data_IF_522819953972
#
_entry.id   IF_522819953972
#
_cell.length_a   1.000
_cell.length_b   1.000
_cell.length_c   1.000
_cell.angle_alpha   90.00
_cell.angle_beta   90.00
_cell.angle_gamma   90.00
#
_symmetry.space_group_name_H-M   'P 1'
#
loop_
_entity.id
_entity.type
_entity.pdbx_description
1 polymer ?
#
# COMPACT_ATOMS: atom_id res chain seq x y z
N UNK A 1 34.12 2.90 70.12
CA UNK A 1 32.95 4.02 69.29
C UNK A 1 33.19 5.28 68.32
N UNK A 2 32.82 5.41 67.11
CA UNK A 2 33.22 6.50 66.18
C UNK A 2 32.85 7.62 66.97
N UNK A 3 33.77 8.98 67.36
CA UNK A 3 33.20 10.15 67.43
C UNK A 3 32.66 10.91 67.39
N UNK A 4 32.04 10.35 66.02
CA UNK A 4 30.14 11.61 65.36
C UNK A 4 29.73 10.02 65.43
N UNK A 5 28.27 10.13 65.90
CA UNK A 5 27.63 9.07 65.62
C UNK A 5 26.19 9.05 65.30
N UNK A 6 25.22 8.69 65.23
CA UNK A 6 23.76 8.84 65.54
C UNK A 6 22.98 7.49 65.88
N UNK A 7 21.90 7.92 66.78
CA UNK A 7 21.42 6.57 67.48
C UNK A 7 20.01 7.11 67.26
N UNK A 8 19.02 5.88 67.04
CA UNK A 8 17.58 5.63 66.95
C UNK A 8 17.09 6.26 68.38
N UNK A 9 16.49 7.32 69.14
CA UNK A 9 16.00 7.09 70.36
C UNK A 9 14.84 5.91 70.15
N UNK A 10 14.86 5.85 72.10
CA UNK A 10 13.72 4.53 72.27
C UNK A 10 12.43 4.85 71.39
N UNK A 11 11.92 6.02 71.70
CA UNK A 11 10.57 6.49 70.81
C UNK A 11 10.66 6.56 69.35
N UNK A 12 11.54 6.63 68.62
CA UNK A 12 12.28 5.73 66.83
C UNK A 12 12.05 4.85 67.06
N UNK A 13 12.80 3.96 68.01
CA UNK A 13 13.24 2.25 68.09
C UNK A 13 11.37 1.79 67.76
N UNK A 14 10.60 2.37 69.13
CA UNK A 14 8.99 1.84 69.53
C UNK A 14 8.34 2.26 68.25
N UNK A 15 8.48 3.10 67.69
CA UNK A 15 7.23 4.04 66.19
C UNK A 15 8.02 2.60 65.00
N UNK A 16 9.51 2.43 65.29
CA UNK A 16 9.83 2.02 63.98
C UNK A 16 9.37 0.32 63.85
N UNK A 17 9.49 -0.07 65.17
CA UNK A 17 9.40 -1.73 65.46
C UNK A 17 7.23 -1.71 65.36
N UNK A 18 6.83 -0.96 65.84
CA UNK A 18 5.44 -0.79 65.57
C UNK A 18 4.90 -0.70 64.09
N UNK A 19 5.29 0.02 63.37
CA UNK A 19 5.51 0.38 61.92
C UNK A 19 5.64 -1.08 61.20
N UNK A 20 7.28 -1.83 60.87
CA UNK A 20 7.29 -2.94 60.87
C UNK A 20 6.14 -4.03 61.46
N UNK A 21 5.92 -3.76 62.39
CA UNK A 21 4.89 -4.99 63.31
C UNK A 21 3.35 -4.74 62.89
N UNK A 22 3.50 -3.60 62.12
CA UNK A 22 1.80 -3.37 61.85
C UNK A 22 1.23 -3.51 59.94
N UNK A 23 2.71 -3.39 59.49
CA UNK A 23 3.01 -3.24 58.13
C UNK A 23 2.84 -1.75 57.88
N UNK A 24 2.73 -0.63 58.65
CA UNK A 24 2.64 0.60 58.36
C UNK A 24 4.20 1.06 58.27
N UNK A 25 4.23 2.61 57.54
CA UNK A 25 5.57 3.32 57.96
C UNK A 25 5.40 4.75 58.48
N UNK A 26 6.54 4.88 58.90
CA UNK A 26 6.86 6.17 59.97
C UNK A 26 7.17 7.96 58.31
N UNK A 27 6.86 8.51 58.84
CA UNK A 27 7.01 9.91 58.05
C UNK A 27 7.81 10.53 58.88
N UNK A 28 9.58 10.57 58.43
CA UNK A 28 10.26 11.85 58.37
C UNK A 28 9.74 12.99 57.82
N UNK A 29 9.47 14.09 58.76
CA UNK A 29 9.40 15.33 58.10
C UNK A 29 10.19 16.42 58.48
N UNK A 30 10.98 16.67 59.66
CA UNK A 30 12.08 17.51 59.90
C UNK A 30 12.97 17.36 60.25
N UNK A 31 14.13 17.98 60.23
CA UNK A 31 15.49 18.12 60.73
C UNK A 31 16.30 19.22 61.46
N UNK A 32 16.35 18.81 62.64
CA UNK A 32 16.74 19.99 63.71
C UNK A 32 17.90 19.83 63.52
N UNK A 33 18.62 20.97 64.06
CA UNK A 33 20.08 21.55 64.43
C UNK A 33 20.45 22.18 65.98
N UNK A 34 20.95 21.66 66.94
CA UNK A 34 21.61 22.13 67.91
C UNK A 34 23.13 22.79 67.97
N UNK A 35 23.07 23.78 69.01
CA UNK A 35 24.66 24.06 69.35
C UNK A 35 24.89 23.23 70.47
N UNK A 36 24.23 22.13 70.78
CA UNK A 36 24.83 21.73 71.71
C UNK A 36 24.71 22.24 73.38
N UNK A 37 24.02 23.63 73.42
CA UNK A 37 24.21 24.02 75.22
C UNK A 37 25.45 24.74 75.14
N UNK A 38 26.50 24.59 73.79
CA UNK A 38 27.90 25.57 74.19
C UNK A 38 28.74 24.45 74.25
N UNK A 39 28.34 22.86 74.31
CA UNK A 39 29.30 21.57 74.37
C UNK A 39 29.26 20.33 73.48
N UNK A 40 30.10 19.67 72.99
CA UNK A 40 29.51 18.47 72.36
C UNK A 40 28.68 17.36 73.06
N UNK A 41 27.33 17.35 72.53
CA UNK A 41 26.62 16.38 73.34
C UNK A 41 27.21 14.44 73.22
N UNK A 42 26.75 14.13 74.28
CA UNK A 42 26.82 12.93 74.16
C UNK A 42 25.52 11.95 73.40
N UNK A 43 25.25 11.39 72.39
CA UNK A 43 24.25 10.82 71.89
C UNK A 43 23.66 10.00 73.32
N UNK A 44 22.51 9.74 73.44
CA UNK A 44 21.55 9.46 74.60
C UNK A 44 20.01 9.17 73.64
N UNK A 45 19.87 7.39 73.71
CA UNK A 45 18.31 6.85 73.61
C UNK A 45 16.91 7.54 74.07
N UNK A 46 17.39 7.77 75.49
CA UNK A 46 16.44 8.13 76.38
C UNK A 46 15.88 9.81 76.01
N UNK A 47 16.23 10.42 74.69
CA UNK A 47 16.30 12.13 74.69
C UNK A 47 15.09 12.08 73.82
N UNK A 48 14.44 12.72 73.98
CA UNK A 48 13.12 13.14 73.43
C UNK A 48 13.07 14.90 72.55
N UNK A 49 13.99 15.11 72.99
CA UNK A 49 14.68 16.49 72.61
C UNK A 49 15.97 16.96 72.22
N UNK A 50 16.22 17.95 71.76
CA UNK A 50 18.16 18.10 71.53
C UNK A 50 18.44 18.91 72.70
N UNK A 51 19.84 18.87 73.16
CA UNK A 51 20.14 19.43 74.04
C UNK A 51 19.44 21.24 74.40
N UNK A 52 20.20 21.69 73.00
CA UNK A 52 19.31 23.24 72.55
C UNK A 52 19.20 23.31 71.07
N UNK A 53 18.04 23.07 70.98
CA UNK A 53 17.91 23.48 69.55
C UNK A 53 17.68 24.58 68.62
N UNK A 54 18.26 25.35 67.64
CA UNK A 54 18.80 26.21 66.85
C UNK A 54 17.88 27.01 65.66
N UNK A 55 17.23 25.48 65.12
CA UNK A 55 16.75 25.66 63.95
C UNK A 55 16.01 24.10 64.25
N UNK A 56 14.62 23.90 63.66
CA UNK A 56 13.72 23.05 62.88
C UNK A 56 13.34 23.69 61.25
N UNK A 57 13.69 22.50 60.27
CA UNK A 57 13.20 23.15 59.10
C UNK A 57 12.70 21.63 58.63
N UNK A 58 12.04 21.36 57.16
CA UNK A 58 11.01 20.42 56.71
C UNK A 58 12.45 20.01 56.08
N UNK A 59 12.64 18.51 55.88
CA UNK A 59 13.62 17.93 54.79
C UNK A 59 13.74 17.90 53.55
N UNK A 60 14.80 18.12 52.84
CA UNK A 60 15.16 18.10 51.59
C UNK A 60 15.17 17.34 50.83
N UNK A 61 15.93 16.12 51.08
CA UNK A 61 16.00 14.72 50.78
C UNK A 61 16.19 13.66 51.75
N UNK A 62 15.13 12.10 51.77
CA UNK A 62 15.60 10.83 52.80
C UNK A 62 16.00 9.83 51.34
N UNK A 63 16.66 9.26 51.44
CA UNK A 63 17.34 8.23 50.59
C UNK A 63 17.67 7.22 51.31
N UNK A 64 17.66 5.57 50.57
CA UNK A 64 18.78 4.74 51.31
C UNK A 64 19.78 4.52 50.93
N UNK A 65 20.95 4.50 51.12
CA UNK A 65 22.07 4.36 51.11
C UNK A 65 22.46 3.67 49.88
N UNK A 66 22.90 3.86 48.70
CA UNK A 66 23.12 2.98 47.79
C UNK A 66 24.05 1.79 48.13
N UNK A 67 25.47 1.76 49.09
CA UNK A 67 26.00 1.06 49.86
C UNK A 67 25.96 0.15 50.36
N UNK A 68 24.64 0.56 51.03
CA UNK A 68 24.13 0.07 52.91
C UNK A 68 22.88 0.38 52.51
N UNK A 69 22.53 -0.89 52.46
CA UNK A 69 20.92 -0.86 51.81
C UNK A 69 20.02 -0.47 53.48
N UNK A 70 19.96 -0.98 54.68
CA UNK A 70 19.77 -0.72 56.12
C UNK A 70 19.98 0.98 56.77
N UNK A 71 20.66 2.08 55.95
CA UNK A 71 20.98 3.31 55.52
C UNK A 71 19.61 4.19 55.53
N UNK A 72 19.53 5.07 56.44
CA UNK A 72 18.46 5.75 55.58
C UNK A 72 19.70 7.38 56.19
N UNK A 73 19.61 8.05 54.88
CA UNK A 73 20.19 9.14 54.59
C UNK A 73 19.31 10.47 54.54
N UNK A 74 19.31 11.34 55.68
CA UNK A 74 18.26 12.42 55.75
C UNK A 74 19.35 13.47 55.26
N UNK A 75 19.11 14.78 54.34
CA UNK A 75 19.71 16.00 53.77
C UNK A 75 18.65 17.19 54.38
N UNK A 76 19.13 18.04 54.96
CA UNK A 76 18.48 19.37 54.91
C UNK A 76 19.81 20.58 54.71
N UNK A 77 19.36 21.05 53.38
CA UNK A 77 20.15 22.32 53.08
C UNK A 77 19.84 23.66 54.18
N UNK A 78 20.87 24.09 54.67
CA UNK A 78 20.69 25.26 55.45
C UNK A 78 21.05 26.54 54.44
N UNK A 79 20.40 27.22 54.08
CA UNK A 79 20.40 28.82 53.12
C UNK A 79 21.77 29.37 53.97
N UNK A 80 21.92 30.53 52.86
CA UNK A 80 23.03 31.34 53.51
C UNK A 80 22.23 32.67 53.86
N UNK A 81 21.10 33.18 54.27
CA UNK A 81 20.72 33.95 55.42
C UNK A 81 20.38 33.02 56.49
N UNK A 82 20.57 32.12 57.22
CA UNK A 82 20.46 31.10 58.43
C UNK A 82 21.76 30.56 59.24
N UNK A 83 21.96 30.79 60.70
CA UNK A 83 23.21 30.78 60.84
C UNK A 83 23.59 31.72 62.20
N UNK A 84 24.45 31.92 62.39
CA UNK A 84 24.90 32.67 63.53
C UNK A 84 25.45 31.73 64.86
N UNK A 85 25.43 30.79 64.61
CA UNK A 85 25.67 29.29 65.70
C UNK A 85 26.42 28.02 65.10
N UNK A 86 26.95 27.77 66.19
CA UNK A 86 28.21 26.38 66.12
C UNK A 86 26.95 24.84 65.77
N UNK A 87 26.88 24.40 64.91
CA UNK A 87 26.17 23.43 64.97
C UNK A 87 27.45 21.77 65.88
N UNK A 88 26.61 21.40 66.69
CA UNK A 88 27.22 19.99 67.36
C UNK A 88 26.08 19.06 67.53
N UNK A 89 24.94 19.05 67.06
CA UNK A 89 23.66 17.85 67.64
C UNK A 89 22.97 18.39 66.41
N UNK A 90 22.43 17.23 65.94
CA UNK A 90 21.14 16.80 64.81
C UNK A 90 20.36 15.98 65.63
N UNK A 91 18.79 15.80 65.10
CA UNK A 91 17.73 15.34 65.07
C UNK A 91 17.10 15.05 64.04
N UNK A 92 16.46 13.96 64.23
CA UNK A 92 15.05 13.61 63.07
C UNK A 92 13.93 13.65 63.58
N UNK A 93 12.82 14.23 63.07
CA UNK A 93 11.24 14.55 63.67
C UNK A 93 10.67 14.01 62.83
N UNK A 94 9.47 12.96 63.16
CA UNK A 94 8.24 12.67 62.37
C UNK A 94 6.86 13.65 62.36
N UNK A 95 6.08 13.28 62.04
CA UNK A 95 5.09 14.13 61.27
C UNK A 95 4.25 14.18 62.77
N UNK A 96 4.39 13.67 63.86
CA UNK A 96 3.70 13.61 65.27
C UNK A 96 4.40 14.66 66.13
N UNK A 97 5.73 14.92 66.05
CA UNK A 97 6.75 15.88 66.11
C UNK A 97 7.68 15.07 66.98
N UNK A 98 7.94 14.01 67.41
CA UNK A 98 8.51 12.86 68.04
C UNK A 98 9.98 12.64 67.04
N UNK A 99 11.13 12.74 68.38
CA UNK A 99 12.54 13.25 68.03
C UNK A 99 12.73 11.35 67.69
N UNK A 100 12.65 10.93 66.24
CA UNK A 100 13.22 9.45 66.12
C UNK A 100 14.70 8.94 65.80
N UNK A 101 15.72 10.04 66.00
CA UNK A 101 17.35 9.64 66.06
C UNK A 101 17.65 10.87 66.25
N UNK A 102 19.06 10.90 67.55
CA UNK A 102 19.43 11.59 67.50
C UNK A 102 21.25 11.39 67.42
N UNK A 103 22.03 12.48 67.05
CA UNK A 103 23.58 12.58 66.76
C UNK A 103 24.27 13.77 67.26
N UNK A 104 25.23 13.33 67.48
CA UNK A 104 26.27 14.38 67.59
C UNK A 104 27.00 14.70 66.32
N UNK A 105 27.41 15.69 66.00
CA UNK A 105 27.89 16.76 65.08
C UNK A 105 29.28 17.46 65.33
N UNK A 106 29.96 17.08 64.06
CA UNK A 106 31.44 17.87 64.12
C UNK A 106 30.70 19.55 64.41
N UNK A 107 31.63 19.90 65.39
CA UNK A 107 31.71 21.29 65.25
C UNK A 107 31.76 22.25 64.90
N UNK A 108 30.32 22.92 63.91
CA UNK A 108 30.96 23.55 62.73
C UNK A 108 30.45 25.11 62.71
N UNK A 109 31.38 26.18 62.52
CA UNK A 109 30.31 27.19 62.45
C UNK A 109 29.33 27.48 61.28
N UNK A 110 28.23 27.90 61.27
CA UNK A 110 27.32 28.31 60.25
C UNK A 110 27.19 29.92 60.04
N UNK A 111 27.81 30.57 59.21
CA UNK A 111 27.97 32.24 59.07
C UNK A 111 27.19 32.67 58.41
N UNK A 112 26.14 33.93 58.56
CA UNK A 112 24.87 34.35 58.03
C UNK A 112 26.13 35.23 56.83
N UNK A 113 24.99 35.72 55.83
CA UNK A 113 25.14 36.53 54.97
C UNK A 113 25.74 37.62 56.17
N UNK A 114 24.76 38.46 57.02
CA UNK A 114 25.23 39.49 57.67
C UNK A 114 26.79 39.60 58.19
N UNK A 115 27.32 38.49 58.12
CA UNK A 115 28.80 38.18 58.74
C UNK A 115 29.72 38.32 57.90
N UNK A 116 29.17 38.50 56.56
CA UNK A 116 30.16 39.16 55.57
C UNK A 116 30.67 38.01 54.65
N UNK A 117 30.18 35.89 54.72
CA UNK A 117 30.27 34.74 54.21
C UNK A 117 28.53 34.23 54.25
N UNK A 118 27.56 34.30 53.82
CA UNK A 118 26.54 33.43 53.70
C UNK A 118 27.24 32.46 52.75
N UNK A 119 26.87 31.36 53.70
CA UNK A 119 27.25 29.69 52.90
C UNK A 119 26.03 29.21 53.02
N UNK A 120 25.98 28.44 51.81
CA UNK A 120 24.75 27.11 52.00
C UNK A 120 25.56 25.81 52.41
N UNK A 121 25.08 25.28 53.29
CA UNK A 121 25.68 24.40 54.00
C UNK A 121 24.76 22.90 54.06
N UNK A 122 24.69 21.85 53.67
CA UNK A 122 24.00 20.65 53.66
C UNK A 122 24.46 20.14 55.00
N UNK A 123 23.50 19.31 55.84
CA UNK A 123 23.45 18.90 56.88
C UNK A 123 23.03 17.07 56.34
N UNK A 124 23.94 16.39 56.32
CA UNK A 124 23.72 14.25 56.18
C UNK A 124 23.48 14.28 57.26
N UNK A 125 22.41 13.43 58.00
CA UNK A 125 22.07 12.79 58.73
C UNK A 125 21.80 11.41 58.19
N UNK A 126 22.65 10.26 58.85
CA UNK A 126 22.72 8.94 58.49
C UNK A 126 21.91 8.04 59.70
N UNK A 127 20.90 7.56 59.55
CA UNK A 127 20.67 6.14 60.52
C UNK A 127 20.99 5.19 59.97
N UNK A 128 21.20 3.88 61.09
CA UNK A 128 20.78 2.30 60.91
C UNK A 128 19.59 2.53 61.06
N UNK A 129 18.36 1.22 60.02
CA UNK A 129 17.18 0.80 60.51
C UNK A 129 17.37 -0.58 60.73
N UNK A 130 16.68 -1.17 61.28
CA UNK A 130 16.23 -2.65 61.01
C UNK A 130 15.58 -2.90 59.84
N UNK A 131 14.84 -2.36 58.97
CA UNK A 131 13.89 -2.26 57.64
C UNK A 131 13.47 -0.87 57.18
N UNK A 132 14.22 -0.86 56.27
CA UNK A 132 13.88 0.62 55.28
C UNK A 132 12.97 1.04 54.91
N UNK A 133 11.95 -0.28 54.21
CA UNK A 133 10.75 -0.30 54.36
C UNK A 133 9.78 0.40 55.19
N UNK A 134 10.13 0.07 56.50
CA UNK A 134 8.95 0.72 57.43
C UNK A 134 8.94 2.34 57.83
N UNK A 135 10.13 3.33 56.80
CA UNK A 135 10.18 4.41 57.04
C UNK A 135 9.96 5.08 55.26
N UNK A 136 8.44 5.85 55.24
CA UNK A 136 8.33 6.64 54.40
C UNK A 136 9.01 8.28 54.10
N UNK A 137 9.28 8.62 53.06
CA UNK A 137 9.32 9.53 52.42
C UNK A 137 8.35 10.89 52.22
N UNK A 138 8.41 11.85 52.77
CA UNK A 138 7.47 12.81 52.24
C UNK A 138 8.18 14.25 52.17
N UNK A 139 8.84 14.58 50.84
CA UNK A 139 9.09 15.80 50.14
C UNK A 139 8.01 16.67 49.81
N UNK A 140 8.07 17.76 50.49
CA UNK A 140 6.99 18.74 50.24
C UNK A 140 7.83 19.59 49.28
N UNK A 141 7.49 19.43 47.96
CA UNK A 141 8.05 19.68 46.99
C UNK A 141 8.10 21.81 47.23
N UNK A 142 6.53 21.69 47.89
CA UNK A 142 6.10 23.46 47.57
C UNK A 142 7.07 24.42 48.29
N UNK A 143 7.86 24.13 49.30
CA UNK A 143 8.11 25.02 50.39
C UNK A 143 10.18 24.87 50.33
N UNK A 144 10.55 23.75 49.61
CA UNK A 144 12.36 23.66 49.97
C UNK A 144 12.88 24.07 48.55
N UNK A 145 13.89 24.74 48.66
CA UNK A 145 14.86 24.70 47.27
C UNK A 145 15.07 23.27 47.21
N UNK A 146 15.53 22.72 46.19
CA UNK A 146 15.89 21.68 45.46
C UNK A 146 17.26 21.47 45.40
N UNK A 147 17.99 20.66 45.69
CA UNK A 147 19.54 20.00 45.75
C UNK A 147 19.79 20.70 43.93
N UNK A 148 20.91 20.58 43.49
CA UNK A 148 21.70 20.50 42.83
C UNK A 148 21.81 19.34 41.86
N UNK A 149 22.04 18.08 42.64
CA UNK A 149 21.97 16.63 42.56
C UNK A 149 20.01 16.29 41.93
N UNK A 150 19.32 16.96 42.76
CA UNK A 150 17.49 16.13 42.39
C UNK A 150 17.39 17.20 41.03
N UNK A 151 17.84 18.37 40.39
CA UNK A 151 17.84 19.29 39.55
C UNK A 151 18.43 18.88 38.12
N UNK A 152 19.80 18.01 38.30
CA UNK A 152 20.55 16.82 37.07
C UNK A 152 20.07 15.75 36.95
N UNK A 153 19.95 15.17 38.05
CA UNK A 153 18.76 13.70 38.21
C UNK A 153 17.92 13.73 37.43
N UNK A 154 16.45 15.02 37.50
CA UNK A 154 15.39 15.15 36.88
C UNK A 154 15.79 15.37 35.32
N UNK A 155 16.60 16.40 35.19
CA UNK A 155 16.99 16.78 33.56
C UNK A 155 17.34 15.49 32.80
N UNK A 156 18.84 14.80 33.59
CA UNK A 156 18.55 13.52 33.11
C UNK A 156 17.68 12.88 32.56
N UNK A 157 16.43 12.42 33.36
CA UNK A 157 15.74 11.56 33.39
C UNK A 157 14.62 11.71 32.36
N UNK A 158 14.42 13.08 32.49
CA UNK A 158 13.37 14.13 31.50
C UNK A 158 14.11 13.53 29.99
N UNK A 159 15.68 13.79 29.84
CA UNK A 159 16.29 13.66 28.58
C UNK A 159 16.22 12.15 27.84
N UNK A 160 16.01 11.09 28.94
CA UNK A 160 15.58 9.85 28.37
C UNK A 160 14.41 9.26 28.39
N UNK A 161 13.34 10.30 28.61
CA UNK A 161 12.03 10.20 28.58
C UNK A 161 11.51 10.57 26.75
N UNK A 162 10.44 9.87 26.52
CA UNK A 162 9.96 10.15 25.20
C UNK A 162 8.19 10.70 25.60
N UNK A 163 8.41 11.24 27.03
CA UNK A 163 6.79 11.81 27.30
C UNK A 163 6.28 12.99 27.19
N UNK A 164 6.01 12.89 25.93
CA UNK A 164 5.77 14.37 25.52
C UNK A 164 4.49 14.55 25.17
N UNK A 165 4.04 16.03 25.09
CA UNK A 165 2.62 16.22 25.31
C UNK A 165 2.11 15.55 23.23
N UNK A 166 0.39 15.60 23.46
CA UNK A 166 -0.12 15.38 22.28
C UNK A 166 0.60 16.67 21.24
N UNK A 167 0.40 16.30 20.19
CA UNK A 167 0.59 17.24 19.41
C UNK A 167 -1.42 18.37 18.72
N UNK A 168 -1.18 19.48 19.30
CA UNK A 168 -2.13 20.23 19.16
C UNK A 168 -2.11 21.31 17.76
N UNK A 169 -2.99 22.03 17.43
CA UNK A 169 -3.46 22.75 16.35
C UNK A 169 -3.02 24.36 16.77
N UNK A 170 -3.36 24.44 18.10
CA UNK A 170 -3.64 25.77 18.58
C UNK A 170 -2.53 26.05 19.85
N UNK A 171 -1.88 25.08 20.08
CA UNK A 171 -0.30 25.17 21.43
C UNK A 171 1.07 24.96 20.34
N UNK A 172 1.87 25.89 20.32
CA UNK A 172 3.57 25.54 20.37
C UNK A 172 4.17 24.47 21.10
N UNK A 173 4.51 23.72 21.22
CA UNK A 173 5.29 22.56 21.99
C UNK A 173 6.20 21.81 21.39
N UNK A 174 7.14 20.92 22.29
CA UNK A 174 7.46 19.60 21.71
C UNK A 174 6.21 18.36 21.67
N UNK A 175 6.51 17.31 20.15
CA UNK A 175 5.53 16.36 20.31
C UNK A 175 5.75 14.98 20.00
N UNK A 176 5.18 14.13 19.91
CA UNK A 176 5.29 12.86 19.41
C UNK A 176 5.77 12.78 17.49
N UNK A 177 6.30 12.28 17.61
CA UNK A 177 6.32 11.50 15.85
C UNK A 177 5.32 10.52 15.23
N UNK A 178 5.16 10.27 14.53
CA UNK A 178 3.97 9.36 14.02
C UNK A 178 4.49 7.60 13.28
N UNK A 179 4.63 7.01 13.99
CA UNK A 179 5.24 5.76 13.16
C UNK A 179 4.11 5.90 11.64
N UNK A 180 5.20 4.74 10.16
CA UNK A 180 4.31 5.02 9.29
C UNK A 180 3.44 4.61 8.95
N UNK A 181 2.77 3.36 9.95
CA UNK A 181 1.30 2.97 10.05
C UNK A 181 0.13 3.90 10.70
N UNK A 182 0.75 4.62 11.77
CA UNK A 182 0.10 6.02 12.37
C UNK A 182 -0.41 6.55 11.54
N UNK A 183 1.08 7.14 10.56
CA UNK A 183 0.14 8.77 9.51
C UNK A 183 -0.15 7.91 8.45
N UNK A 184 -0.30 6.18 8.02
CA UNK A 184 -1.12 5.95 6.99
C UNK A 184 -3.08 5.94 7.78
N UNK A 185 -2.77 5.46 9.06
CA UNK A 185 -4.32 5.76 9.65
C UNK A 185 -4.78 6.78 10.23
N UNK A 186 -4.19 7.87 9.74
CA UNK A 186 -4.68 9.27 10.05
C UNK A 186 -4.76 9.62 11.51
N UNK A 187 -3.72 8.99 12.58
CA UNK A 187 -3.73 8.99 13.95
C UNK A 187 -3.74 10.35 14.27
N UNK A 188 -4.79 10.59 15.58
CA UNK A 188 -4.96 12.12 16.11
C UNK A 188 -3.68 12.27 16.80
N UNK A 189 -3.26 13.13 17.33
CA UNK A 189 -1.94 13.99 18.38
C UNK A 189 -0.54 13.36 18.10
N UNK A 190 -0.82 12.78 16.85
CA UNK A 190 1.11 12.72 16.30
C UNK A 190 1.44 13.56 15.28
N UNK A 191 2.37 13.91 15.22
CA UNK A 191 2.94 14.09 14.10
C UNK A 191 3.48 13.91 12.81
N UNK A 192 3.22 13.24 11.67
CA UNK A 192 4.00 12.40 10.80
C UNK A 192 5.15 13.42 10.20
N UNK A 193 6.59 12.46 9.74
CA UNK A 193 7.23 12.83 9.28
C UNK A 193 7.81 13.33 7.88
N UNK A 194 8.23 14.05 7.10
CA UNK A 194 8.38 13.94 5.73
C UNK A 194 8.50 12.79 4.75
N UNK A 195 8.96 11.37 5.34
CA UNK A 195 8.99 10.54 5.06
C UNK A 195 7.90 9.58 4.93
N UNK A 196 7.44 9.47 5.92
CA UNK A 196 6.26 8.55 6.24
C UNK A 196 4.74 9.73 5.86
N UNK A 197 4.82 10.78 5.09
CA UNK A 197 4.02 11.68 4.67
C UNK A 197 4.21 11.39 3.38
N UNK A 198 5.47 11.48 3.00
CA UNK A 198 5.79 11.02 1.71
C UNK A 198 5.24 9.28 1.06
N UNK A 199 5.50 8.60 2.26
CA UNK A 199 4.91 6.74 1.85
C UNK A 199 3.17 7.16 1.94
N UNK A 200 2.64 7.67 2.75
CA UNK A 200 0.93 7.98 2.67
C UNK A 200 0.34 8.30 1.45
N UNK A 201 1.32 9.78 1.08
CA UNK A 201 0.63 10.06 -0.21
C UNK A 201 1.02 9.50 -1.69
N UNK A 202 1.88 8.38 -1.49
CA UNK A 202 2.52 7.50 -2.64
C UNK A 202 1.91 6.17 -2.48
N UNK A 203 1.12 5.91 -1.24
CA UNK A 203 0.15 4.88 -1.19
C UNK A 203 -1.30 5.16 -1.34
N UNK A 204 -1.78 6.52 -1.36
CA UNK A 204 -3.19 7.36 -1.80
C UNK A 204 -2.98 7.41 -3.20
N UNK A 205 -1.65 7.13 -3.96
CA UNK A 205 -1.99 6.84 -5.33
C UNK A 205 -2.24 5.90 -5.63
N UNK A 206 -2.48 4.32 -4.75
CA UNK A 206 -2.67 3.36 -5.20
C UNK A 206 -3.96 3.50 -6.27
N UNK A 207 -4.73 4.84 -5.98
CA UNK A 207 -6.44 5.37 -6.96
C UNK A 207 -5.96 5.80 -8.33
N UNK A 208 -4.62 5.80 -8.48
CA UNK A 208 -4.16 6.71 -9.94
C UNK A 208 -4.19 5.72 -10.88
N UNK A 209 -5.17 5.22 -11.68
CA UNK A 209 -5.16 4.59 -12.75
C UNK A 209 -4.01 5.12 -13.55
N UNK A 210 -3.62 4.09 -14.43
CA UNK A 210 -1.87 4.49 -14.93
C UNK A 210 -0.52 4.71 -14.00
N UNK A 211 -0.76 4.45 -12.68
CA UNK A 211 0.68 4.66 -12.13
C UNK A 211 1.80 3.24 -12.46
N UNK A 212 2.97 4.29 -11.99
CA UNK A 212 4.59 3.27 -12.64
C UNK A 212 4.04 1.60 -11.92
N UNK A 213 4.10 0.75 -12.75
CA UNK A 213 4.33 -0.51 -11.79
C UNK A 213 4.89 -0.33 -10.75
N UNK A 214 4.24 -1.17 -9.35
CA UNK A 214 4.93 -1.00 -7.94
C UNK A 214 5.45 -2.92 -7.30
N UNK A 215 5.94 -3.17 -7.62
CA UNK A 215 6.33 -4.87 -6.99
C UNK A 215 5.67 -5.07 -5.89
N UNK A 216 5.17 -4.25 -4.55
CA UNK A 216 4.69 -4.46 -3.71
C UNK A 216 3.50 -3.99 -3.53
N UNK A 217 2.76 -4.08 -4.37
CA UNK A 217 1.32 -3.14 -4.71
C UNK A 217 0.46 -4.72 -4.87
N UNK A 218 -0.76 -4.78 -4.48
CA UNK A 218 -1.54 -5.85 -4.78
C UNK A 218 -2.61 -4.96 -6.35
N UNK A 219 -2.59 -5.80 -7.17
CA UNK A 219 -3.64 -5.17 -8.10
C UNK A 219 -4.64 -5.67 -8.68
N UNK A 220 -5.84 -5.40 -8.77
CA UNK A 220 -6.81 -6.43 -8.97
C UNK A 220 -7.44 -5.84 -10.26
N UNK A 221 -7.59 -7.01 -10.89
CA UNK A 221 -8.42 -7.34 -12.21
C UNK A 221 -8.74 -5.76 -13.05
N UNK A 222 -8.67 -5.74 -14.69
CA UNK A 222 -8.65 -4.52 -15.16
C UNK A 222 -7.92 -3.25 -14.67
N UNK A 223 -7.49 -3.43 -13.72
CA UNK A 223 -6.53 -1.83 -13.32
C UNK A 223 -5.20 -1.79 -14.31
N UNK A 224 -4.69 -0.59 -14.31
CA UNK A 224 -4.04 -0.33 -15.57
C UNK A 224 -2.64 0.33 -14.80
N UNK A 225 -1.53 -0.36 -15.02
CA UNK A 225 -0.01 0.44 -14.53
C UNK A 225 0.56 0.65 -15.56
N UNK A 226 1.75 1.39 -15.49
CA UNK A 226 2.87 1.63 -16.65
C UNK A 226 4.19 0.95 -16.64
N UNK A 227 4.57 0.55 -16.96
CA UNK A 227 5.77 -0.38 -17.09
C UNK A 227 6.56 0.56 -17.34
N UNK A 228 8.51 0.04 -16.69
CA UNK A 228 9.24 0.65 -17.19
C UNK A 228 9.82 1.06 -18.52
N UNK A 229 9.25 0.11 -19.29
CA UNK A 229 9.48 0.61 -20.29
C UNK A 229 8.38 1.81 -20.99
N UNK A 230 7.50 2.54 -20.44
CA UNK A 230 6.78 3.20 -20.41
C UNK A 230 5.52 3.02 -21.15
N UNK A 231 5.11 1.51 -21.43
CA UNK A 231 3.62 0.94 -21.86
C UNK A 231 2.95 0.88 -20.79
N UNK A 232 1.78 0.64 -21.14
CA UNK A 232 0.49 0.99 -20.21
C UNK A 232 0.51 -0.92 -20.45
N UNK A 233 -0.49 -1.72 -18.78
CA UNK A 233 -0.37 -3.06 -18.71
C UNK A 233 -1.63 -3.50 -18.08
N UNK A 234 -2.75 -3.64 -18.08
CA UNK A 234 -4.02 -4.19 -17.29
C UNK A 234 -3.81 -5.13 -17.09
N UNK A 235 -3.91 -5.60 -16.07
CA UNK A 235 -4.45 -6.16 -15.82
C UNK A 235 -5.01 -7.70 -15.81
N UNK A 236 -4.74 -8.98 -16.49
CA UNK A 236 -5.46 -9.77 -17.26
C UNK A 236 -6.21 -11.11 -16.24
N UNK A 237 -5.48 -11.01 -15.34
CA UNK A 237 -6.16 -12.22 -14.03
C UNK A 237 -6.09 -13.91 -14.61
N UNK A 238 -4.96 -14.45 -15.84
CA UNK A 238 -5.12 -15.66 -15.84
C UNK A 238 -5.05 -16.80 -14.61
N UNK A 239 -4.38 -16.55 -14.11
CA UNK A 239 -3.82 -17.59 -12.81
C UNK A 239 -3.85 -16.81 -11.33
N UNK A 240 -4.36 -15.99 -11.16
CA UNK A 240 -3.86 -15.03 -9.88
C UNK A 240 -5.36 -13.90 -9.00
N UNK A 241 -6.50 -15.59 -9.21
CA UNK A 241 -7.72 -15.17 -8.31
C UNK A 241 -7.82 -13.86 -8.02
N UNK A 242 -8.39 -12.80 -9.11
CA UNK A 242 -8.74 -11.46 -8.69
C UNK A 242 -7.42 -10.63 -8.73
N UNK A 243 -6.64 -10.70 -7.92
CA UNK A 243 -5.23 -10.58 -7.50
C UNK A 243 -3.82 -10.34 -7.78
N UNK A 244 -3.01 -9.98 -8.12
CA UNK A 244 -1.20 -9.96 -8.50
C UNK A 244 -0.25 -9.00 -8.38
N UNK A 245 0.24 -9.43 -7.10
CA UNK A 245 1.70 -8.91 -6.66
C UNK A 245 3.02 -9.13 -6.88
N UNK A 246 3.80 -8.84 -7.16
CA UNK A 246 5.32 -8.84 -7.33
C UNK A 246 5.89 -9.31 -8.88
N UNK A 247 4.73 -9.75 -9.94
CA UNK A 247 4.67 -10.05 -11.44
C UNK A 247 4.93 -8.73 -12.42
N UNK A 248 5.76 -8.81 -12.38
CA UNK A 248 6.21 -7.50 -13.66
C UNK A 248 5.54 -7.73 -14.87
N UNK A 249 4.92 -6.62 -15.38
CA UNK A 249 4.25 -6.25 -16.79
C UNK A 249 5.54 -6.50 -17.84
N UNK A 250 6.46 -6.02 -17.65
CA UNK A 250 7.25 -5.47 -18.88
C UNK A 250 8.33 -7.31 -19.35
N UNK A 251 7.93 -7.98 -18.66
CA UNK A 251 8.62 -9.37 -18.63
C UNK A 251 7.32 -10.06 -19.31
N UNK A 252 7.86 -10.66 -20.84
CA UNK A 252 7.05 -11.17 -21.79
C UNK A 252 6.68 -12.61 -21.58
N UNK A 253 7.57 -13.12 -19.91
CA UNK A 253 6.85 -14.71 -19.66
C UNK A 253 5.37 -14.27 -19.02
N UNK A 254 5.14 -13.11 -18.60
CA UNK A 254 3.99 -12.98 -17.58
C UNK A 254 2.87 -12.38 -19.01
N UNK A 255 3.10 -12.45 -20.24
CA UNK A 255 2.11 -11.27 -20.83
C UNK A 255 1.91 -12.41 -22.22
N UNK A 256 0.83 -12.53 -22.77
CA UNK A 256 -0.59 -11.22 -22.31
C UNK A 256 -1.33 -12.49 -21.42
N UNK A 257 -0.87 -13.16 -20.28
CA UNK A 257 -1.79 -13.71 -19.16
C UNK A 257 -1.55 -13.68 -18.34
N UNK A 258 -1.06 -12.98 -17.51
CA UNK A 258 -0.97 -12.21 -16.40
C UNK A 258 -1.36 -10.39 -16.80
N UNK A 259 -0.45 -10.04 -17.54
CA UNK A 259 -0.50 -8.59 -18.32
C UNK A 259 -1.04 -8.72 -19.53
N UNK A 260 -1.52 -7.97 -20.02
CA UNK A 260 -2.01 -7.47 -21.36
C UNK A 260 -1.45 -6.06 -21.49
N UNK A 261 -0.84 -5.58 -22.09
CA UNK A 261 -0.65 -4.12 -22.85
C UNK A 261 -2.18 -3.34 -23.22
N UNK A 262 -2.47 -2.40 -22.92
CA UNK A 262 -3.48 -1.26 -22.65
C UNK A 262 -3.57 -0.63 -23.85
N UNK A 263 -3.91 -1.37 -24.85
CA UNK A 263 -4.42 -0.11 -26.50
C UNK A 263 -5.62 0.74 -26.25
N UNK A 264 -6.59 0.64 -25.39
CA UNK A 264 -7.84 1.58 -25.04
C UNK A 264 -8.88 0.36 -25.96
N UNK A 265 -8.29 -0.33 -26.14
CA UNK A 265 -9.34 -1.19 -27.52
C UNK A 265 -10.23 -2.70 -26.81
N UNK A 266 -11.25 -2.56 -26.54
CA UNK A 266 -11.81 -3.82 -25.83
C UNK A 266 -12.03 -4.97 -26.16
N UNK A 267 -12.01 -6.37 -25.53
CA UNK A 267 -11.79 -7.54 -25.84
C UNK A 267 -12.99 -7.86 -27.21
N UNK A 268 -12.81 -8.73 -28.26
CA UNK A 268 -13.63 -9.03 -29.18
C UNK A 268 -13.93 -8.17 -30.19
N UNK A 269 -12.71 -6.88 -30.51
CA UNK A 269 -12.66 -5.95 -31.45
C UNK A 269 -12.02 -6.87 -32.07
N UNK A 270 -12.83 -6.66 -33.75
CA UNK A 270 -11.70 -7.04 -34.74
C UNK A 270 -11.39 -6.48 -35.58
N UNK A 271 -9.79 -6.70 -35.84
CA UNK A 271 -9.03 -5.59 -36.63
C UNK A 271 -8.54 -6.33 -37.93
N UNK A 272 -8.33 -5.34 -38.43
CA UNK A 272 -7.64 -5.83 -40.16
C UNK A 272 -6.13 -5.65 -40.07
N UNK A 273 -5.29 -6.73 -40.48
CA UNK A 273 -4.12 -6.89 -40.23
C UNK A 273 -3.24 -7.33 -41.34
N UNK A 274 -2.01 -6.29 -41.67
CA UNK A 274 -0.92 -6.80 -42.72
C UNK A 274 0.14 -6.93 -42.42
N UNK A 275 0.40 -8.11 -41.74
CA UNK A 275 1.95 -8.11 -41.31
C UNK A 275 1.67 -9.73 -40.74
N UNK A 276 2.41 -10.71 -41.11
CA UNK A 276 2.18 -12.20 -40.99
C UNK A 276 3.17 -12.11 -39.36
N UNK A 277 3.75 -11.05 -39.05
CA UNK A 277 3.70 -11.41 -37.76
C UNK A 277 2.81 -10.71 -37.02
N UNK A 278 2.36 -11.49 -35.66
CA UNK A 278 0.85 -11.34 -34.65
C UNK A 278 1.02 -10.29 -33.72
N UNK A 279 0.67 -8.70 -33.29
CA UNK A 279 0.68 -8.02 -32.36
C UNK A 279 0.17 -8.56 -31.07
N UNK A 280 0.91 -8.67 -29.85
CA UNK A 280 0.55 -9.06 -28.72
C UNK A 280 -0.59 -8.69 -28.41
N UNK A 281 -1.25 -9.77 -27.34
CA UNK A 281 -2.60 -9.31 -27.46
C UNK A 281 -3.56 -9.34 -28.09
N UNK A 282 -3.39 -10.10 -29.40
CA UNK A 282 -4.21 -10.54 -30.22
C UNK A 282 -4.07 -11.69 -30.59
N UNK A 283 -5.64 -12.42 -31.28
CA UNK A 283 -5.60 -13.58 -31.67
C UNK A 283 -6.13 -13.61 -33.00
N UNK A 284 -5.30 -14.73 -34.11
CA UNK A 284 -6.21 -14.75 -35.42
C UNK A 284 -7.38 -15.15 -35.59
N UNK A 285 -8.20 -15.20 -36.36
CA UNK A 285 -9.65 -15.20 -36.25
C UNK A 285 -9.42 -16.66 -37.51
N UNK A 286 -8.79 -17.65 -37.27
CA UNK A 286 -8.69 -18.99 -37.91
C UNK A 286 -9.77 -20.18 -37.76
N UNK A 287 -10.56 -20.13 -36.97
CA UNK A 287 -11.39 -20.81 -36.22
C UNK A 287 -10.73 -21.81 -35.47
N UNK A 288 -9.38 -21.75 -34.99
CA UNK A 288 -8.92 -22.10 -33.96
C UNK A 288 -10.03 -22.43 -32.32
N UNK A 289 -10.19 -23.66 -31.56
CA UNK A 289 -10.81 -23.97 -30.38
C UNK A 289 -9.78 -23.50 -29.58
N UNK A 290 -10.36 -22.74 -28.65
CA UNK A 290 -9.10 -22.44 -28.00
C UNK A 290 -10.14 -22.13 -26.21
N UNK A 291 -9.29 -21.90 -25.00
CA UNK A 291 -9.84 -22.39 -23.67
C UNK A 291 -10.24 -21.10 -23.53
N UNK A 292 -11.87 -21.72 -22.47
CA UNK A 292 -12.84 -20.41 -22.41
C UNK A 292 -11.97 -19.48 -20.49
N UNK A 293 -11.27 -20.86 -20.24
CA UNK A 293 -10.29 -19.53 -19.07
C UNK A 293 -9.19 -18.56 -19.54
N UNK A 294 -8.22 -19.48 -20.67
CA UNK A 294 -7.14 -18.65 -21.15
C UNK A 294 -7.58 -17.12 -21.68
N UNK A 295 -9.30 -17.49 -22.50
CA UNK A 295 -9.53 -16.28 -23.47
C UNK A 295 -10.78 -16.15 -22.85
N UNK A 296 -10.94 -15.61 -21.61
CA UNK A 296 -12.42 -15.71 -20.42
C UNK A 296 -12.75 -13.95 -21.23
N UNK A 297 -12.52 -13.28 -21.57
CA UNK A 297 -12.82 -12.11 -21.95
C UNK A 297 -13.48 -12.21 -23.33
N UNK A 298 -12.60 -12.42 -24.36
CA UNK A 298 -12.96 -13.17 -25.51
C UNK A 298 -14.31 -14.18 -25.23
N UNK A 299 -14.12 -14.71 -24.42
CA UNK A 299 -15.43 -16.00 -24.14
C UNK A 299 -16.87 -15.20 -23.81
N UNK A 300 -16.69 -13.94 -22.87
CA UNK A 300 -17.54 -13.28 -21.73
C UNK A 300 -18.76 -12.42 -23.41
N UNK A 301 -17.68 -12.07 -24.25
CA UNK A 301 -18.51 -11.28 -25.55
C UNK A 301 -18.89 -11.86 -26.40
N UNK A 302 -18.36 -13.31 -26.92
CA UNK A 302 -18.56 -14.39 -28.45
C UNK A 302 -19.72 -15.15 -27.57
N UNK A 303 -19.30 -16.04 -26.33
CA UNK A 303 -19.63 -17.32 -25.95
C UNK A 303 -19.10 -18.00 -27.05
N UNK A 304 -20.46 -19.19 -27.76
CA UNK A 304 -20.33 -19.68 -27.77
C UNK A 304 -20.84 -19.75 -29.61
N UNK A 305 -20.82 -18.78 -29.52
CA UNK A 305 -21.59 -17.87 -31.15
C UNK A 305 -20.73 -18.61 -32.14
N UNK A 306 -19.49 -18.80 -32.70
CA UNK A 306 -18.43 -19.83 -33.21
C UNK A 306 -18.47 -20.74 -33.10
N UNK A 307 -18.85 -21.34 -32.30
CA UNK A 307 -19.01 -22.89 -31.89
C UNK A 307 -18.54 -23.45 -30.32
N UNK A 308 -18.94 -24.23 -30.21
CA UNK A 308 -19.36 -24.63 -28.68
C UNK A 308 -17.56 -25.00 -28.20
N UNK A 309 -17.13 -25.26 -29.01
CA UNK A 309 -15.81 -26.24 -28.72
C UNK A 309 -16.27 -27.42 -28.27
N UNK A 310 -15.74 -27.94 -27.00
CA UNK A 310 -15.87 -29.25 -25.97
C UNK A 310 -17.22 -29.16 -25.25
N UNK A 311 -17.97 -27.98 -25.48
CA UNK A 311 -19.45 -27.61 -24.58
C UNK A 311 -18.86 -27.49 -23.44
N UNK A 312 -17.69 -27.77 -22.75
CA UNK A 312 -17.48 -27.32 -21.40
C UNK A 312 -16.34 -25.95 -21.36
N UNK A 313 -15.08 -26.13 -21.32
CA UNK A 313 -13.72 -25.54 -21.11
C UNK A 313 -13.39 -25.04 -22.52
N UNK A 314 -14.06 -25.14 -23.83
CA UNK A 314 -13.42 -24.45 -24.46
C UNK A 314 -14.44 -23.77 -25.29
N UNK A 315 -14.44 -22.71 -26.03
CA UNK A 315 -15.30 -22.52 -27.25
C UNK A 315 -14.06 -22.30 -28.82
N UNK A 316 -15.10 -21.87 -29.98
CA UNK A 316 -14.21 -21.78 -31.01
C UNK A 316 -14.12 -19.71 -31.06
N UNK A 317 -13.35 -19.66 -32.03
CA UNK A 317 -13.01 -18.33 -32.72
C UNK A 317 -13.54 -18.21 -33.90
N UNK A 318 -14.15 -17.04 -34.23
CA UNK A 318 -14.40 -17.32 -35.96
C UNK A 318 -13.34 -17.56 -36.66
N UNK A 319 -13.63 -17.95 -38.09
CA UNK A 319 -12.75 -18.48 -39.31
C UNK A 319 -13.21 -17.20 -40.36
N UNK A 320 -11.93 -16.55 -40.10
CA UNK A 320 -12.56 -15.56 -41.72
C UNK A 320 -11.60 -15.05 -42.23
N UNK A 321 -11.09 -16.52 -42.74
CA UNK A 321 -9.97 -16.65 -43.68
C UNK A 321 -10.67 -17.04 -45.35
N UNK A 322 -10.52 -16.15 -46.13
CA UNK A 322 -11.17 -15.98 -47.60
C UNK A 322 -12.84 -15.70 -47.60
N UNK A 323 -13.44 -15.36 -46.35
CA UNK A 323 -14.63 -14.49 -46.15
C UNK A 323 -14.39 -12.88 -46.31
N UNK A 324 -15.39 -12.88 -47.23
CA UNK A 324 -16.61 -11.44 -47.21
C UNK A 324 -17.30 -11.08 -46.26
N UNK A 325 -16.82 -10.00 -45.10
CA UNK A 325 -17.32 -9.48 -44.21
C UNK A 325 -18.46 -8.50 -44.70
N UNK A 326 -19.26 -8.92 -44.32
CA UNK A 326 -20.90 -8.06 -44.63
C UNK A 326 -21.87 -7.56 -43.10
N UNK A 327 -22.44 -5.94 -43.07
CA UNK A 327 -22.91 -5.60 -41.61
C UNK A 327 -24.14 -6.96 -41.77
N UNK A 328 -24.56 -6.93 -40.38
CA UNK A 328 -25.66 -8.42 -39.90
C UNK A 328 -27.07 -6.98 -40.05
N UNK A 329 -27.94 -7.67 -40.53
CA UNK A 329 -29.08 -6.90 -40.65
C UNK A 329 -29.69 -6.51 -39.58
N UNK A 330 -29.86 -6.68 -38.88
CA UNK A 330 -30.07 -6.43 -37.27
C UNK A 330 -31.72 -6.17 -37.60
N UNK A 331 -32.60 -6.79 -37.94
CA UNK A 331 -33.71 -6.07 -38.35
C UNK A 331 -34.28 -5.40 -39.12
N UNK A 332 -33.40 -4.53 -40.00
CA UNK A 332 -33.55 -3.92 -41.12
C UNK A 332 -34.34 -4.43 -42.33
N UNK A 333 -34.38 -5.49 -42.55
CA UNK A 333 -35.67 -5.72 -43.67
C UNK A 333 -34.75 -6.22 -44.91
N UNK A 334 -33.55 -5.92 -45.33
CA UNK A 334 -32.88 -5.53 -46.36
C UNK A 334 -31.98 -7.10 -47.00
N UNK A 335 -31.34 -7.50 -45.52
CA UNK A 335 -30.63 -8.99 -45.89
C UNK A 335 -32.04 -10.27 -44.79
N UNK A 336 -33.11 -10.45 -45.22
CA UNK A 336 -33.64 -11.15 -44.07
C UNK A 336 -33.39 -12.77 -44.02
N UNK A 337 -33.01 -13.38 -45.04
CA UNK A 337 -32.25 -14.69 -45.34
C UNK A 337 -31.30 -14.95 -44.33
N UNK A 338 -31.13 -14.22 -43.80
CA UNK A 338 -29.43 -14.29 -42.88
C UNK A 338 -30.87 -13.96 -40.96
N UNK A 339 -31.02 -14.89 -40.88
CA UNK A 339 -31.68 -14.50 -39.20
C UNK A 339 -30.87 -15.32 -37.97
N UNK A 340 -29.22 -15.08 -38.33
CA UNK A 340 -28.56 -15.34 -36.99
C UNK A 340 -27.30 -14.64 -37.17
N UNK A 341 -26.92 -14.09 -36.28
CA UNK A 341 -25.77 -13.39 -36.11
C UNK A 341 -24.81 -14.35 -36.62
N UNK A 342 -23.41 -14.09 -37.09
CA UNK A 342 -22.85 -14.74 -37.81
C UNK A 342 -22.65 -15.54 -38.87
N UNK A 343 -23.76 -15.92 -39.19
CA UNK A 343 -24.44 -16.76 -40.53
C UNK A 343 -23.63 -16.67 -41.77
N UNK A 344 -22.65 -17.80 -42.51
CA UNK A 344 -22.15 -17.89 -43.41
C UNK A 344 -23.28 -18.07 -44.70
N UNK A 345 -22.95 -17.42 -45.59
CA UNK A 345 -23.44 -17.38 -47.14
C UNK A 345 -22.08 -17.75 -48.20
N UNK A 346 -22.87 -18.75 -49.04
CA UNK A 346 -22.36 -19.01 -50.12
C UNK A 346 -22.31 -18.13 -51.08
N UNK A 347 -21.20 -18.17 -52.14
CA UNK A 347 -21.26 -17.01 -52.97
C UNK A 347 -22.22 -17.32 -54.18
N UNK A 348 -22.91 -16.56 -54.79
CA UNK A 348 -24.44 -16.04 -55.83
C UNK A 348 -24.14 -15.19 -56.67
N UNK A 349 -24.75 -15.53 -57.81
CA UNK A 349 -25.05 -14.86 -58.59
C UNK A 349 -26.26 -14.18 -59.06
N UNK A 350 -26.64 -12.95 -59.33
CA UNK A 350 -28.11 -12.68 -59.49
C UNK A 350 -28.47 -13.56 -60.85
N UNK A 351 -29.38 -14.18 -60.86
CA UNK A 351 -30.08 -14.60 -61.86
C UNK A 351 -30.42 -13.89 -63.08
N UNK A 352 -29.47 -14.17 -64.16
CA UNK A 352 -29.60 -13.46 -65.05
C UNK A 352 -30.05 -14.52 -66.61
N UNK A 353 -30.28 -14.15 -67.83
CA UNK A 353 -30.26 -14.28 -68.59
C UNK A 353 -29.77 -13.50 -69.90
N UNK A 354 -29.05 -14.25 -70.67
CA UNK A 354 -28.28 -13.54 -71.91
C UNK A 354 -29.06 -13.73 -73.48
N UNK A 355 -29.64 -12.74 -74.31
CA UNK A 355 -30.66 -13.09 -75.63
C UNK A 355 -29.15 -13.22 -76.46
N UNK A 356 -29.36 -14.27 -76.89
CA UNK A 356 -28.33 -14.70 -78.40
C UNK A 356 -28.84 -13.94 -79.56
N UNK A 357 -28.43 -13.12 -80.10
CA UNK A 357 -28.88 -13.14 -81.57
C UNK A 357 -29.00 -14.19 -82.32
N UNK A 358 -29.82 -14.74 -82.80
CA UNK A 358 -29.86 -16.03 -83.83
C UNK A 358 -30.86 -15.17 -85.09
N UNK A 359 -29.74 -15.25 -86.34
CA UNK A 359 -30.54 -14.68 -87.22
C UNK A 359 -30.31 -14.81 -88.97
N UNK A 360 -31.10 -15.88 -89.95
CA UNK A 360 -30.47 -16.01 -90.82
C UNK A 360 -31.34 -15.07 -92.16
N UNK A 361 -29.86 -13.86 -92.29
CA UNK A 361 -30.38 -13.14 -93.31
C UNK A 361 -29.18 -12.69 -94.19
N UNK A 362 -29.31 -13.00 -95.62
CA UNK A 362 -28.26 -13.08 -95.74
C UNK A 362 -28.11 -11.57 -96.43
N UNK A 363 -27.97 -10.71 -96.11
CA UNK A 363 -27.83 -9.30 -96.56
C UNK A 363 -27.93 -8.25 -95.55
N UNK A 364 -26.16 -8.08 -95.21
CA UNK A 364 -26.19 -6.65 -93.98
C UNK A 364 -24.93 -6.69 -93.17
N UNK A 365 -23.59 -6.26 -93.37
CA UNK A 365 -22.50 -6.30 -92.32
C UNK A 365 -22.64 -5.99 -90.65
N UNK A 366 -22.92 -7.15 -90.29
CA UNK A 366 -23.58 -7.25 -88.60
C UNK A 366 -23.85 -8.25 -87.99
N UNK A 367 -22.77 -8.54 -87.47
CA UNK A 367 -23.10 -10.05 -86.39
C UNK A 367 -23.41 -11.44 -86.86
N UNK A 368 -23.13 -12.34 -86.73
CA UNK A 368 -23.50 -13.53 -87.06
C UNK A 368 -23.91 -14.68 -85.97
N UNK A 369 -24.95 -14.32 -85.72
CA UNK A 369 -25.61 -15.30 -84.46
C UNK A 369 -25.59 -17.03 -85.07
N UNK A 370 -25.78 -17.52 -83.86
CA UNK A 370 -25.71 -18.71 -83.77
C UNK A 370 -26.81 -19.26 -84.64
N UNK A 371 -25.98 -19.83 -85.87
CA UNK A 371 -27.24 -20.38 -86.60
C UNK A 371 -28.24 -21.36 -86.66
N UNK A 372 -29.62 -21.25 -86.73
CA UNK A 372 -30.92 -21.63 -86.12
C UNK A 372 -30.91 -23.03 -86.45
N UNK A 373 -30.10 -23.81 -87.34
CA UNK A 373 -29.85 -25.09 -87.87
C UNK A 373 -29.26 -25.76 -86.70
N UNK A 374 -28.39 -25.46 -86.00
CA UNK A 374 -27.76 -25.88 -84.66
C UNK A 374 -28.73 -25.58 -83.18
N UNK A 375 -29.75 -24.53 -83.31
CA UNK A 375 -30.19 -24.67 -82.37
C UNK A 375 -31.23 -25.30 -81.95
N UNK A 376 -30.92 -26.37 -82.13
CA UNK A 376 -32.30 -27.71 -81.76
C UNK A 376 -32.82 -27.87 -80.16
N UNK A 377 -33.86 -27.07 -80.19
CA UNK A 377 -34.79 -27.36 -78.75
C UNK A 377 -35.32 -29.30 -78.59
N UNK A 378 -35.01 -29.27 -78.34
CA UNK A 378 -34.99 -31.15 -78.54
C UNK A 378 -36.30 -31.09 -77.30
N UNK A 379 -36.36 -30.36 -76.12
CA UNK A 379 -37.65 -30.39 -75.54
C UNK A 379 -38.23 -29.54 -74.64
N UNK A 380 -39.17 -28.79 -74.37
CA UNK A 380 -39.32 -27.64 -73.09
C UNK A 380 -38.56 -27.35 -72.15
N UNK A 381 -37.80 -28.58 -71.96
CA UNK A 381 -37.43 -28.83 -70.36
C UNK A 381 -36.05 -29.08 -70.66
N UNK A 382 -35.09 -28.91 -71.44
CA UNK A 382 -33.59 -29.34 -71.58
C UNK A 382 -33.01 -28.25 -72.05
N UNK A 383 -31.77 -27.53 -71.87
CA UNK A 383 -30.66 -26.67 -72.02
C UNK A 383 -30.41 -26.75 -73.88
N UNK A 384 -30.36 -25.47 -74.45
CA UNK A 384 -30.09 -25.38 -75.62
C UNK A 384 -28.74 -26.06 -75.96
N UNK A 385 -28.16 -27.22 -76.81
CA UNK A 385 -27.03 -27.75 -77.30
C UNK A 385 -26.17 -28.15 -76.45
N UNK A 386 -26.79 -29.45 -75.23
CA UNK A 386 -26.17 -30.11 -74.67
C UNK A 386 -24.91 -31.22 -75.21
N UNK A 387 -24.15 -31.02 -75.78
CA UNK A 387 -22.97 -31.58 -76.14
C UNK A 387 -23.02 -31.33 -77.95
N UNK A 388 -22.23 -30.39 -78.28
CA UNK A 388 -21.98 -30.03 -80.10
C UNK A 388 -21.62 -31.57 -80.65
N UNK A 389 -22.04 -31.99 -81.58
CA UNK A 389 -22.27 -33.08 -82.17
C UNK A 389 -20.53 -32.95 -83.41
N UNK A 390 -20.37 -31.72 -83.71
CA UNK A 390 -19.22 -31.25 -84.89
C UNK A 390 -18.15 -30.46 -83.97
N UNK A 391 -18.28 -30.49 -83.07
CA UNK A 391 -16.52 -29.65 -82.32
C UNK A 391 -16.79 -28.32 -82.81
N UNK A 392 -18.03 -27.92 -83.26
CA UNK A 392 -17.82 -25.96 -83.18
C UNK A 392 -18.37 -25.48 -81.60
N UNK A 393 -17.56 -25.25 -81.14
CA UNK A 393 -17.76 -24.29 -80.43
C UNK A 393 -18.41 -22.74 -80.27
N UNK A 394 -19.78 -22.59 -79.92
CA UNK A 394 -20.32 -21.09 -80.14
C UNK A 394 -20.42 -20.86 -78.99
N UNK A 395 -19.50 -19.23 -78.91
CA UNK A 395 -19.68 -18.51 -77.58
C UNK A 395 -20.84 -17.28 -78.07
N UNK A 396 -21.12 -17.03 -76.91
CA UNK A 396 -21.81 -15.97 -76.69
C UNK A 396 -21.27 -14.36 -76.99
N UNK A 397 -20.32 -14.08 -77.87
CA UNK A 397 -19.60 -13.05 -78.60
C UNK A 397 -18.68 -13.73 -79.57
N UNK A 398 -18.80 -12.86 -80.72
CA UNK A 398 -17.91 -12.66 -82.04
C UNK A 398 -16.59 -11.83 -81.91
N UNK A 399 -15.71 -12.26 -82.23
CA UNK A 399 -14.42 -11.95 -82.44
C UNK A 399 -14.37 -10.73 -83.65
N UNK A 400 -14.90 -9.65 -84.16
CA UNK A 400 -14.84 -8.41 -85.06
C UNK A 400 -14.11 -8.28 -86.25
N UNK A 401 -12.60 -9.30 -86.20
CA UNK A 401 -11.42 -9.23 -86.94
C UNK A 401 -11.76 -10.26 -87.97
N UNK A 402 -12.57 -10.77 -88.65
CA UNK A 402 -13.39 -11.40 -89.79
C UNK A 402 -12.20 -11.84 -90.23
N UNK A 403 -11.33 -12.61 -89.68
CA UNK A 403 -10.26 -13.73 -89.80
C UNK A 403 -10.56 -14.87 -89.49
N UNK A 404 -10.86 -15.83 -90.04
CA UNK A 404 -11.24 -17.42 -89.20
C UNK A 404 -9.49 -18.17 -88.89
N UNK A 405 -8.99 -17.88 -87.77
CA UNK A 405 -7.77 -18.59 -87.28
C UNK A 405 -7.68 -17.78 -85.85
N UNK A 406 -7.08 -18.32 -84.82
CA UNK A 406 -6.68 -17.49 -83.49
C UNK A 406 -5.30 -17.19 -83.61
N UNK A 407 -4.93 -16.24 -84.47
CA UNK A 407 -3.62 -15.63 -84.74
C UNK A 407 -4.24 -14.26 -84.95
N UNK A 408 -3.53 -13.32 -83.95
CA UNK A 408 -3.20 -11.85 -84.34
C UNK A 408 -3.49 -10.41 -83.46
N UNK A 409 -4.89 -10.67 -83.41
CA UNK A 409 -5.31 -9.20 -81.95
C UNK A 409 -5.52 -9.72 -80.38
N UNK A 410 -4.67 -8.57 -79.92
CA UNK A 410 -4.71 -8.58 -78.48
C UNK A 410 -5.91 -8.78 -77.91
N UNK A 411 -6.24 -9.87 -77.31
CA UNK A 411 -7.13 -9.98 -76.32
C UNK A 411 -7.16 -8.90 -75.00
N UNK A 412 -7.99 -8.19 -75.32
CA UNK A 412 -8.20 -7.45 -74.13
C UNK A 412 -9.03 -8.72 -73.03
N UNK A 413 -8.35 -9.68 -72.61
CA UNK A 413 -9.48 -10.42 -71.95
C UNK A 413 -9.34 -10.01 -70.68
N UNK A 414 -10.76 -10.23 -70.38
CA UNK A 414 -11.28 -10.25 -68.91
C UNK A 414 -10.67 -10.78 -67.64
N UNK A 415 -9.90 -10.71 -66.62
CA UNK A 415 -9.57 -10.99 -65.88
C UNK A 415 -10.51 -12.61 -65.16
N UNK A 416 -10.36 -13.72 -65.45
CA UNK A 416 -11.36 -14.85 -65.95
C UNK A 416 -10.21 -15.59 -64.72
N UNK A 417 -11.21 -15.69 -63.54
CA UNK A 417 -10.71 -16.90 -63.01
C UNK A 417 -11.72 -18.07 -62.63
N UNK A 418 -11.29 -19.28 -61.69
CA UNK A 418 -12.19 -20.31 -61.32
C UNK A 418 -13.47 -19.82 -60.41
N UNK A 419 -13.15 -18.18 -60.12
CA UNK A 419 -14.12 -17.90 -58.81
C UNK A 419 -14.55 -16.43 -59.31
N UNK A 420 -15.93 -16.01 -59.19
CA UNK A 420 -15.59 -14.40 -59.11
C UNK A 420 -16.01 -13.87 -58.10
N UNK A 421 -14.43 -12.35 -57.90
CA UNK A 421 -14.71 -12.22 -56.54
C UNK A 421 -14.08 -10.98 -57.20
N UNK A 422 -14.44 -9.76 -56.29
CA UNK A 422 -14.06 -8.39 -56.36
C UNK A 422 -12.52 -8.80 -56.45
N UNK A 423 -11.65 -7.40 -56.95
CA UNK A 423 -10.52 -6.84 -56.70
C UNK A 423 -10.47 -7.34 -54.64
N UNK A 424 -9.64 -7.89 -54.50
CA UNK A 424 -9.56 -8.15 -53.17
C UNK A 424 -7.74 -7.63 -52.70
N UNK A 425 -7.74 -7.35 -51.48
CA UNK A 425 -6.57 -7.51 -50.76
C UNK A 425 -6.43 -7.98 -49.88
N UNK A 426 -5.54 -9.57 -49.28
CA UNK A 426 -5.63 -10.30 -48.35
C UNK A 426 -5.01 -9.60 -47.32
N UNK A 427 -5.39 -9.72 -45.90
CA UNK A 427 -5.34 -9.17 -45.03
C UNK A 427 -5.81 -10.33 -43.71
N UNK A 428 -4.92 -10.56 -42.46
CA UNK A 428 -5.51 -11.34 -41.48
C UNK A 428 -6.55 -10.51 -40.56
N UNK A 429 -7.42 -11.28 -40.06
CA UNK A 429 -8.48 -11.18 -39.10
C UNK A 429 -7.83 -11.26 -37.59
N UNK A 430 -8.12 -10.38 -36.64
CA UNK A 430 -7.71 -10.72 -35.66
C UNK A 430 -8.44 -9.86 -34.84
N UNK A 431 -8.86 -10.98 -32.80
CA UNK A 431 -9.53 -10.59 -32.61
C UNK A 431 -8.50 -10.10 -31.20
N UNK A 432 -9.13 -9.00 -30.35
CA UNK A 432 -8.32 -8.83 -29.60
C UNK A 432 -8.60 -9.35 -28.52
N UNK A 433 -7.79 -9.97 -27.17
CA UNK A 433 -8.03 -10.81 -26.62
C UNK A 433 -8.47 -10.48 -25.25
#
# INVERSE_FOLDING_TARGET
MPQYYTLPTAIGEAKIANAIALGGTITISELAVGDGGGSLPVPDSDRENLVNEVRRAPINTSDTDPDNPNWIVVEQVLPPDVGGWTIREIGLFDSDGDLIAYGNYPETYKPVLSEGSGRTQTIRFVMQVSDTAAVTLKVDPSVVLATRKYADDSIAAHEQSRNHPAATTTALGFVEKATLTEAKNGTPDKFPDAASMKAAIADSRSGDQFATYDASRIYNTGEITRGSDGRFYEFYDRDQAGTVQGVDPTNAANRPHVWMEWHGVLPGTVIEWRSETLPEGYIENDGAVVGRTDYRRIFAVYGTTHGAGDGATTFNLPDDRGEFKRGWDHGRGIDTDRVAFADHQWHAVERHVHSLPTGMSNTGTGHWGVDDQYWKRTTATSSINDGPVLGEYVGTYHDDNNNGSPTGTNWIGGNYSAETRPRNNAVIYLTKI
#
